data_IF_964936944492
#
_entry.id   IF_964936944492
#
_cell.length_a   1.000
_cell.length_b   1.000
_cell.length_c   1.000
_cell.angle_alpha   90.00
_cell.angle_beta   90.00
_cell.angle_gamma   90.00
#
_symmetry.space_group_name_H-M   'P 1'
#
loop_
_entity.id
_entity.type
_entity.pdbx_description
1 polymer ?
#
# COMPACT_ATOMS: atom_id res chain seq x y z
N UNK A 1 -14.64 18.72 -30.12
CA UNK A 1 -13.55 18.13 -29.84
C UNK A 1 -12.54 17.86 -29.11
N UNK A 2 -12.58 18.12 -28.20
CA UNK A 2 -11.41 18.77 -27.12
C UNK A 2 -10.05 18.14 -27.55
N UNK A 3 -8.70 18.87 -27.03
CA UNK A 3 -7.54 18.16 -27.62
C UNK A 3 -7.38 17.21 -26.93
N UNK A 4 -8.10 16.58 -25.86
CA UNK A 4 -7.76 14.72 -25.54
C UNK A 4 -8.70 14.15 -26.19
N UNK A 5 -9.60 14.38 -26.99
CA UNK A 5 -10.16 13.74 -27.35
C UNK A 5 -9.44 13.09 -28.79
N UNK A 6 -9.12 14.37 -29.07
CA UNK A 6 -8.17 14.17 -30.57
C UNK A 6 -7.29 13.23 -30.50
N UNK A 7 -6.11 13.34 -29.48
CA UNK A 7 -4.95 12.69 -29.48
C UNK A 7 -5.44 11.08 -28.97
N UNK A 8 -6.64 10.94 -28.34
CA UNK A 8 -7.11 9.41 -28.31
C UNK A 8 -7.48 9.02 -29.32
N UNK A 9 -8.14 9.70 -30.38
CA UNK A 9 -8.62 9.30 -31.68
C UNK A 9 -7.27 8.80 -32.53
N UNK A 10 -5.99 9.74 -32.57
CA UNK A 10 -4.99 9.47 -32.99
C UNK A 10 -4.28 8.39 -32.26
N UNK A 11 -4.57 8.07 -31.07
CA UNK A 11 -3.92 7.02 -30.27
C UNK A 11 -4.83 5.77 -30.48
N UNK A 12 -5.80 5.42 -30.60
CA UNK A 12 -6.99 4.28 -30.89
C UNK A 12 -7.38 3.75 -32.56
N UNK A 13 -7.30 4.93 -33.07
CA UNK A 13 -7.77 4.21 -34.51
C UNK A 13 -9.30 3.79 -34.81
N UNK A 14 -9.41 2.65 -34.73
CA UNK A 14 -10.61 2.23 -35.17
C UNK A 14 -11.25 1.84 -33.94
N UNK A 15 -10.75 1.50 -32.57
CA UNK A 15 -10.88 1.64 -31.09
C UNK A 15 -11.60 2.69 -30.60
N UNK A 16 -11.70 3.82 -31.23
CA UNK A 16 -12.13 5.52 -30.53
C UNK A 16 -13.54 4.97 -30.10
N UNK A 17 -14.25 4.55 -31.21
CA UNK A 17 -15.54 4.73 -30.79
C UNK A 17 -15.99 3.86 -29.45
N UNK A 18 -15.42 2.76 -29.25
CA UNK A 18 -15.43 2.22 -28.18
C UNK A 18 -15.17 2.75 -26.74
N UNK A 19 -13.77 2.99 -26.96
CA UNK A 19 -13.56 4.24 -26.29
C UNK A 19 -14.64 5.56 -25.26
N UNK A 20 -15.26 6.34 -26.09
CA UNK A 20 -15.88 7.16 -26.02
C UNK A 20 -17.33 6.39 -25.90
N UNK A 21 -17.49 5.24 -25.68
CA UNK A 21 -18.99 4.52 -24.90
C UNK A 21 -18.61 4.81 -23.23
N UNK A 22 -17.41 4.24 -23.10
CA UNK A 22 -16.65 3.73 -21.59
C UNK A 22 -16.88 5.34 -20.98
N UNK A 23 -15.85 6.35 -21.68
CA UNK A 23 -15.85 7.88 -21.22
C UNK A 23 -16.90 8.94 -20.97
N UNK A 24 -18.03 8.80 -21.92
CA UNK A 24 -19.12 9.44 -21.81
C UNK A 24 -20.03 8.00 -20.83
N UNK A 25 -20.01 7.41 -20.07
CA UNK A 25 -20.35 6.49 -18.81
C UNK A 25 -20.81 6.86 -17.79
N UNK A 26 -21.34 6.71 -16.98
CA UNK A 26 -21.71 7.12 -15.44
C UNK A 26 -20.49 5.95 -14.83
N UNK A 27 -20.79 4.90 -15.45
CA UNK A 27 -20.39 3.85 -14.59
C UNK A 27 -19.15 3.73 -14.67
N UNK A 28 -18.19 4.19 -13.74
CA UNK A 28 -17.16 3.75 -13.34
C UNK A 28 -16.78 2.14 -12.59
N UNK A 29 -15.39 1.99 -12.94
CA UNK A 29 -15.28 0.60 -12.76
C UNK A 29 -14.39 0.66 -11.25
N UNK A 30 -14.85 -0.25 -10.93
CA UNK A 30 -14.91 -0.65 -9.20
C UNK A 30 -14.34 -1.69 -9.19
N UNK A 31 -12.97 -1.52 -7.72
CA UNK A 31 -12.30 -2.89 -7.64
C UNK A 31 -11.74 -2.69 -6.12
N UNK A 32 -11.73 -3.52 -5.68
CA UNK A 32 -10.98 -4.11 -4.13
C UNK A 32 -9.94 -5.33 -4.52
N UNK A 33 -9.08 -5.22 -3.49
CA UNK A 33 -7.63 -6.29 -3.74
C UNK A 33 -7.80 -6.90 -2.20
N UNK A 34 -8.17 -8.40 -2.11
CA UNK A 34 -8.37 -8.69 -0.79
C UNK A 34 -6.18 -8.81 -0.08
N UNK A 35 -6.48 -8.50 1.29
CA UNK A 35 -5.36 -8.70 2.39
C UNK A 35 -4.73 -9.72 2.28
N UNK A 36 -3.96 -10.40 1.57
CA UNK A 36 -3.81 -12.23 1.62
C UNK A 36 -3.05 -11.71 3.64
N UNK A 37 -2.47 -10.80 3.73
CA UNK A 37 -1.84 -11.10 4.86
C UNK A 37 -2.86 -11.33 6.57
N UNK A 38 -4.58 -10.90 6.10
CA UNK A 38 -5.76 -10.90 7.40
C UNK A 38 -6.51 -11.85 6.64
N UNK A 39 -7.01 -12.19 5.17
CA UNK A 39 -7.85 -12.76 4.80
C UNK A 39 -7.51 -13.78 3.57
N UNK A 40 -7.84 -14.90 3.37
CA UNK A 40 -7.74 -15.22 2.31
C UNK A 40 -9.40 -15.04 1.35
N UNK A 41 -9.13 -14.90 -0.32
CA UNK A 41 -9.81 -14.84 -0.98
C UNK A 41 -11.56 -14.88 -0.78
N UNK A 42 -11.49 -16.59 -0.69
CA UNK A 42 -12.57 -17.33 -0.17
C UNK A 42 -13.27 -16.98 0.78
N UNK A 43 -12.89 -16.88 1.44
CA UNK A 43 -12.96 -16.50 3.33
C UNK A 43 -13.55 -14.87 2.87
N UNK A 44 -12.99 -14.47 2.49
CA UNK A 44 -13.61 -12.80 1.96
C UNK A 44 -15.55 -12.94 0.92
N UNK A 45 -14.75 -13.43 -0.29
CA UNK A 45 -16.16 -13.75 -0.65
C UNK A 45 -17.14 -14.13 -0.08
N UNK A 46 -17.01 -15.54 0.79
CA UNK A 46 -17.89 -15.78 1.91
C UNK A 46 -18.74 -14.73 2.82
N UNK A 47 -17.85 -13.79 3.26
CA UNK A 47 -18.34 -12.70 4.29
C UNK A 47 -19.49 -11.70 3.84
N UNK A 48 -19.23 -11.05 2.11
CA UNK A 48 -19.41 -10.21 1.83
C UNK A 48 -21.09 -10.71 0.94
N UNK A 49 -21.91 -9.32 1.21
CA UNK A 49 -23.60 -9.92 0.54
C UNK A 49 -23.25 -9.58 -1.12
N UNK A 50 -22.14 -9.89 -1.67
CA UNK A 50 -22.44 -9.16 -3.27
C UNK A 50 -21.55 -10.08 -4.13
N UNK A 51 -21.36 -10.39 -4.84
CA UNK A 51 -20.87 -11.34 -5.79
C UNK A 51 -19.30 -10.53 -5.82
N UNK A 52 -18.51 -10.97 -6.09
CA UNK A 52 -17.08 -10.17 -6.51
C UNK A 52 -16.59 -11.48 -7.61
N UNK A 53 -16.40 -10.36 -8.92
CA UNK A 53 -15.62 -11.17 -10.00
C UNK A 53 -14.16 -11.47 -9.79
N UNK A 54 -13.37 -11.80 -10.04
CA UNK A 54 -11.84 -11.50 -10.40
C UNK A 54 -11.70 -10.80 -11.58
N UNK A 55 -10.67 -9.95 -11.54
CA UNK A 55 -9.99 -8.88 -12.68
C UNK A 55 -8.60 -10.05 -13.01
N UNK A 56 -8.19 -9.51 -14.52
CA UNK A 56 -7.09 -10.17 -15.13
C UNK A 56 -5.78 -9.59 -14.25
N UNK A 57 -6.16 -8.28 -13.79
CA UNK A 57 -4.48 -7.71 -13.24
C UNK A 57 -3.78 -7.71 -12.07
N UNK A 58 -4.69 -8.82 -11.30
CA UNK A 58 -3.98 -9.31 -9.76
C UNK A 58 -4.44 -10.32 -9.25
N UNK A 59 -4.59 -11.67 -8.76
CA UNK A 59 -5.12 -12.90 -8.28
C UNK A 59 -6.30 -12.42 -7.45
N UNK A 60 -5.60 -11.23 -6.48
CA UNK A 60 -6.27 -11.06 -5.12
C UNK A 60 -7.24 -10.04 -5.48
N UNK A 61 -7.51 -9.28 -6.64
CA UNK A 61 -8.11 -8.50 -7.35
C UNK A 61 -9.77 -8.68 -8.09
N UNK A 62 -10.63 -7.90 -7.56
CA UNK A 62 -11.80 -8.50 -7.73
C UNK A 62 -13.16 -7.16 -8.17
N UNK A 63 -13.61 -7.18 -9.10
CA UNK A 63 -14.73 -6.41 -9.44
C UNK A 63 -15.47 -6.32 -8.48
N UNK A 64 -16.17 -4.78 -8.28
CA UNK A 64 -17.32 -4.90 -7.11
C UNK A 64 -17.87 -3.96 -8.22
N UNK A 65 -19.58 -4.99 -7.80
CA UNK A 65 -20.91 -4.74 -8.98
C UNK A 65 -21.52 -2.54 -8.41
N UNK A 66 -21.82 -2.42 -9.21
CA UNK A 66 -21.93 -0.54 -9.44
C UNK A 66 -23.10 -0.23 -8.59
N UNK A 67 -23.81 -0.88 -8.00
CA UNK A 67 -25.25 -0.86 -7.29
C UNK A 67 -24.66 -0.62 -5.44
N UNK A 68 -23.34 -1.74 -5.39
CA UNK A 68 -22.80 -1.07 -4.18
C UNK A 68 -22.01 -0.18 -3.66
N UNK A 69 -22.41 0.22 -2.67
CA UNK A 69 -22.56 1.52 -2.42
C UNK A 69 -21.35 1.89 -0.85
N UNK A 70 -20.99 3.02 -0.65
CA UNK A 70 -20.36 2.61 0.89
C UNK A 70 -19.14 1.96 1.26
N UNK A 71 -18.70 0.83 0.50
CA UNK A 71 -18.05 -0.36 0.83
C UNK A 71 -16.87 0.17 1.70
N UNK A 72 -16.44 1.38 1.83
CA UNK A 72 -15.51 2.41 2.50
C UNK A 72 -15.68 1.92 4.16
N UNK A 73 -17.01 1.84 4.53
CA UNK A 73 -17.78 1.87 5.83
C UNK A 73 -18.02 0.00 6.47
N UNK A 74 -17.56 -0.55 5.33
CA UNK A 74 -17.81 -2.23 5.41
C UNK A 74 -16.69 -2.54 6.47
N UNK A 75 -17.17 -3.37 8.08
CA UNK A 75 -16.77 -3.45 9.37
C UNK A 75 -15.17 -4.32 8.50
N UNK A 76 -15.40 -5.34 7.47
CA UNK A 76 -14.03 -6.00 6.70
C UNK A 76 -12.98 -4.83 6.38
N UNK A 77 -13.26 -3.94 6.00
CA UNK A 77 -12.53 -2.59 5.64
C UNK A 77 -11.99 -1.93 6.19
N UNK A 78 -12.72 -1.74 7.36
CA UNK A 78 -11.98 -1.22 8.54
C UNK A 78 -10.81 -2.04 9.63
N UNK A 79 -11.06 -3.86 9.26
CA UNK A 79 -10.51 -4.49 9.68
C UNK A 79 -9.25 -4.46 8.83
N UNK A 80 -9.05 -4.19 7.42
CA UNK A 80 -8.34 -4.04 6.77
C UNK A 80 -8.23 -5.81 5.56
N UNK A 81 -9.06 -6.29 5.55
CA UNK A 81 -9.46 -7.64 4.91
C UNK A 81 -9.00 -7.15 3.84
N UNK A 82 -9.57 -5.94 3.15
CA UNK A 82 -8.99 -5.93 1.87
C UNK A 82 -9.28 -4.07 1.69
N UNK A 83 -8.74 -3.70 0.32
CA UNK A 83 -8.02 -2.64 0.16
C UNK A 83 -9.11 -2.17 -1.22
N UNK A 84 -9.87 -0.89 -1.39
CA UNK A 84 -10.61 -0.38 -2.62
C UNK A 84 -9.56 0.56 -3.39
N UNK A 85 -9.48 -0.18 -4.45
CA UNK A 85 -8.53 -0.11 -5.60
C UNK A 85 -8.97 -0.11 -7.37
N UNK A 86 -8.84 0.93 -8.02
CA UNK A 86 -8.98 0.79 -9.56
C UNK A 86 -8.82 -0.55 -9.57
N UNK A 87 -9.46 -1.29 -10.74
CA UNK A 87 -8.19 -2.72 -11.04
C UNK A 87 -7.47 -2.86 -11.74
N UNK A 88 -7.37 -1.79 -12.55
CA UNK A 88 -5.78 -1.70 -13.35
C UNK A 88 -4.44 -1.35 -12.92
N UNK A 89 -4.59 -0.47 -11.65
CA UNK A 89 -3.79 -0.02 -10.76
C UNK A 89 -3.20 -1.11 -9.94
N UNK A 90 -3.82 -2.03 -9.85
CA UNK A 90 -3.25 -3.49 -9.19
C UNK A 90 -1.55 -4.11 -10.64
N UNK A 91 -1.89 -3.93 -11.72
CA UNK A 91 -0.90 -4.18 -12.43
C UNK A 91 0.52 -3.67 -12.41
N UNK A 92 0.65 -2.95 -11.81
CA UNK A 92 2.43 -2.54 -11.88
C UNK A 92 2.83 -2.94 -10.96
N UNK A 93 2.33 -3.73 -9.30
CA UNK A 93 2.87 -4.34 -8.58
C UNK A 93 2.76 -5.99 -9.13
N UNK A 94 1.85 -6.57 -9.86
CA UNK A 94 1.73 -7.73 -10.54
C UNK A 94 2.92 -7.90 -11.64
N UNK A 95 3.34 -6.80 -12.53
CA UNK A 95 4.62 -6.40 -13.14
C UNK A 95 6.04 -6.40 -12.33
N UNK A 96 5.77 -6.01 -11.10
CA UNK A 96 7.25 -5.85 -10.38
C UNK A 96 7.32 -7.35 -9.55
N UNK A 97 6.69 -8.38 -10.09
CA UNK A 97 6.98 -9.45 -9.27
C UNK A 97 7.60 -9.34 -7.93
N UNK A 98 6.99 -9.20 -7.04
CA UNK A 98 7.57 -8.94 -5.78
C UNK A 98 8.05 -9.90 -5.04
N UNK A 99 9.12 -10.26 -4.55
CA UNK A 99 8.97 -12.06 -3.85
C UNK A 99 9.37 -11.82 -1.95
N UNK A 100 8.84 -13.00 -1.58
CA UNK A 100 9.23 -12.98 0.16
C UNK A 100 10.83 -12.38 0.13
N UNK A 101 11.12 -11.84 1.69
CA UNK A 101 12.49 -11.22 1.06
C UNK A 101 13.30 -10.30 0.75
N UNK A 102 12.50 -9.79 -0.44
CA UNK A 102 12.68 -8.13 -1.37
C UNK A 102 12.58 -7.15 -0.05
N UNK A 103 13.68 -6.38 -0.52
CA UNK A 103 13.74 -5.11 -0.09
C UNK A 103 13.14 -3.57 -1.29
N UNK A 104 12.25 -3.40 -1.36
CA UNK A 104 10.93 -2.76 -1.99
C UNK A 104 11.16 -1.23 -1.26
N UNK A 105 10.95 -0.47 -2.41
CA UNK A 105 10.87 1.29 -2.29
C UNK A 105 9.50 1.13 -3.10
N UNK A 106 8.46 1.71 -2.66
CA UNK A 106 7.45 2.28 -3.48
C UNK A 106 8.08 3.92 -3.31
N UNK A 107 7.90 4.82 -4.61
CA UNK A 107 8.94 5.89 -4.19
C UNK A 107 7.66 7.04 -4.15
N UNK A 108 6.72 6.71 -4.72
CA UNK A 108 5.87 7.94 -4.97
C UNK A 108 4.22 7.11 -4.27
N UNK A 109 4.18 6.74 -3.27
CA UNK A 109 3.64 5.55 -2.68
C UNK A 109 1.70 6.04 -2.11
N UNK A 110 1.67 7.15 -1.83
CA UNK A 110 0.41 7.51 -1.65
C UNK A 110 -0.65 7.32 -2.76
N UNK A 111 -1.93 7.12 -2.30
CA UNK A 111 -2.87 7.12 -1.15
C UNK A 111 -1.91 5.46 -0.12
N UNK A 112 -1.20 4.44 -1.08
CA UNK A 112 -0.80 3.50 -0.57
C UNK A 112 -1.50 2.10 -0.76
N UNK A 113 -2.21 1.93 -2.44
CA UNK A 113 -2.92 1.02 -2.56
C UNK A 113 -1.46 0.36 -3.32
N UNK A 114 -1.01 0.72 -3.74
CA UNK A 114 0.20 -0.07 -4.45
C UNK A 114 1.24 -0.54 -3.66
N UNK A 115 1.68 0.29 -2.53
CA UNK A 115 2.03 -0.29 -1.15
C UNK A 115 1.83 -1.70 -0.31
N UNK A 116 0.65 -1.03 -0.29
CA UNK A 116 -0.17 -2.33 0.59
C UNK A 116 -0.55 -3.60 -0.38
N UNK A 117 -0.12 -3.44 -1.85
CA UNK A 117 0.15 -4.50 -2.37
C UNK A 117 1.48 -5.18 -2.00
N UNK A 118 2.23 -4.36 -2.39
CA UNK A 118 3.54 -4.81 -2.33
C UNK A 118 3.99 -5.46 -0.64
N UNK A 119 3.33 -4.63 0.32
CA UNK A 119 3.34 -5.67 1.73
C UNK A 119 2.52 -6.79 1.89
N UNK A 120 1.80 -6.96 1.37
CA UNK A 120 0.91 -8.67 1.14
C UNK A 120 1.91 -9.39 0.35
N UNK A 121 2.64 -9.16 -0.48
CA UNK A 121 3.60 -9.88 -1.18
C UNK A 121 3.98 -10.63 -0.28
N UNK A 122 5.04 -8.89 0.32
CA UNK A 122 6.43 -9.42 1.56
C UNK A 122 5.84 -10.21 2.28
N UNK A 123 4.73 -10.74 2.84
CA UNK A 123 4.30 -11.38 3.52
C UNK A 123 5.02 -11.53 4.77
N UNK A 124 5.07 -10.21 5.33
CA UNK A 124 6.01 -9.93 6.66
C UNK A 124 7.06 -9.79 6.81
N UNK A 125 7.83 -10.67 5.32
CA UNK A 125 9.38 -10.95 5.41
C UNK A 125 9.87 -9.77 4.73
N UNK A 126 11.11 -9.32 3.87
CA UNK A 126 12.16 -8.42 3.76
C UNK A 126 11.75 -7.00 4.06
N UNK A 127 11.32 -6.25 3.45
CA UNK A 127 10.93 -5.01 3.61
C UNK A 127 10.61 -4.03 2.22
N UNK A 128 9.40 -3.22 3.25
CA UNK A 128 8.82 -2.38 2.09
C UNK A 128 8.97 -0.86 3.20
N UNK A 129 9.82 0.19 1.83
CA UNK A 129 10.17 1.37 1.82
C UNK A 129 9.24 2.43 1.44
N UNK A 130 8.06 2.89 1.73
CA UNK A 130 7.32 3.50 1.54
C UNK A 130 7.35 5.67 1.40
N UNK A 131 7.80 6.04 0.50
CA UNK A 131 7.61 7.29 0.54
C UNK A 131 6.55 8.11 -0.16
N UNK A 132 6.41 9.41 0.53
CA UNK A 132 5.66 10.34 -0.63
C UNK A 132 5.79 11.75 -0.09
N UNK A 133 5.86 12.55 -0.98
CA UNK A 133 7.22 13.78 -0.97
C UNK A 133 5.51 15.36 -0.24
N UNK A 134 4.89 14.92 -0.33
CA UNK A 134 3.34 15.61 -0.03
C UNK A 134 2.54 15.00 1.55
N UNK A 135 2.97 15.69 2.30
CA UNK A 135 3.13 15.41 3.94
C UNK A 135 1.69 14.96 4.14
N UNK A 136 0.41 15.60 3.82
CA UNK A 136 -0.46 15.27 3.94
C UNK A 136 -0.87 13.77 3.43
N UNK A 137 -0.73 13.65 2.10
CA UNK A 137 -0.79 12.09 1.57
C UNK A 137 0.13 11.08 2.37
N UNK A 138 1.15 11.43 2.73
CA UNK A 138 2.41 10.86 3.53
C UNK A 138 1.29 10.19 4.71
N UNK A 139 0.31 10.95 5.32
CA UNK A 139 0.09 10.78 6.31
C UNK A 139 -1.40 9.38 5.92
N UNK A 140 -2.21 9.99 5.31
CA UNK A 140 -3.03 8.69 4.49
C UNK A 140 -2.45 7.48 4.48
N UNK A 141 -1.50 7.85 3.41
CA UNK A 141 -0.13 6.57 3.06
C UNK A 141 -0.21 5.85 4.92
N UNK A 142 0.44 6.48 5.82
CA UNK A 142 0.64 5.63 6.71
C UNK A 142 -0.43 5.30 7.93
N UNK A 143 -1.58 5.46 7.24
CA UNK A 143 -3.00 5.06 7.83
C UNK A 143 -3.22 3.99 7.43
N UNK A 144 -3.03 3.80 6.07
CA UNK A 144 -3.33 2.78 5.47
C UNK A 144 -2.35 1.61 5.21
N UNK A 145 -1.42 1.89 5.64
CA UNK A 145 -0.10 0.67 6.11
C UNK A 145 -0.88 0.21 7.11
N UNK A 146 -0.85 0.71 8.09
CA UNK A 146 -1.62 0.85 9.78
C UNK A 146 -2.68 -0.35 9.78
N UNK A 147 -3.51 0.33 8.74
CA UNK A 147 -5.15 -0.60 8.80
C UNK A 147 -4.92 -1.96 8.11
N UNK A 148 -3.94 -1.72 7.03
CA UNK A 148 -3.74 -3.76 6.26
C UNK A 148 -2.93 -4.00 7.10
N UNK A 149 -1.86 -3.43 8.05
CA UNK A 149 -1.81 -4.59 9.11
C UNK A 149 -0.20 -4.83 8.82
N UNK A 150 0.60 -4.04 7.98
CA UNK A 150 2.18 -4.40 7.49
C UNK A 150 2.92 -4.00 8.51
N UNK A 151 3.57 -5.14 9.16
CA UNK A 151 4.84 -4.60 9.72
C UNK A 151 6.02 -4.43 9.67
N UNK A 152 6.43 -5.27 8.54
CA UNK A 152 7.82 -4.40 8.13
C UNK A 152 7.58 -3.55 7.27
N UNK A 153 7.12 -2.52 7.52
CA UNK A 153 7.18 -1.14 6.61
C UNK A 153 7.99 0.46 7.16
N UNK A 154 8.65 0.93 6.54
CA UNK A 154 9.40 2.39 7.01
C UNK A 154 7.87 3.18 6.00
N UNK A 155 7.54 3.97 6.73
CA UNK A 155 7.19 5.59 5.72
C UNK A 155 8.06 6.52 5.83
N UNK A 156 8.31 7.08 4.85
CA UNK A 156 9.18 8.40 4.92
C UNK A 156 8.32 9.41 3.95
N UNK A 157 8.55 10.88 4.17
CA UNK A 157 8.17 11.81 3.60
C UNK A 157 9.37 12.92 3.45
N UNK A 158 9.78 12.44 2.31
CA UNK A 158 11.43 13.00 1.45
C UNK A 158 11.07 13.14 0.19
N UNK A 159 11.94 14.28 -0.19
CA UNK A 159 12.23 14.57 -2.47
C UNK A 159 13.25 12.97 -2.11
N UNK A 160 12.83 12.91 -3.65
CA UNK A 160 12.95 11.26 -4.45
C UNK A 160 14.41 11.18 -4.20
N UNK A 161 15.05 12.82 -4.73
CA UNK A 161 16.32 12.62 -4.83
C UNK A 161 17.33 12.43 -3.85
N UNK A 162 17.00 12.91 -2.29
CA UNK A 162 17.25 13.12 -1.59
C UNK A 162 17.58 12.04 -0.71
N UNK A 163 16.03 10.74 -0.72
CA UNK A 163 16.03 9.35 -0.31
C UNK A 163 17.08 8.62 -1.21
N UNK A 164 16.66 8.02 -2.38
CA UNK A 164 17.30 7.67 -3.26
C UNK A 164 19.14 7.61 -3.33
N UNK A 165 19.23 8.80 -2.72
CA UNK A 165 21.21 9.39 -2.33
C UNK A 165 21.13 8.60 -1.26
N UNK A 166 20.54 8.71 -0.53
CA UNK A 166 20.78 8.27 1.64
C UNK A 166 20.52 6.39 1.06
N UNK A 167 19.94 5.90 -0.13
CA UNK A 167 19.62 4.37 0.39
C UNK A 167 19.92 4.07 -0.98
N UNK A 168 21.52 4.23 -1.67
CA UNK A 168 21.91 3.85 -2.61
C UNK A 168 22.46 2.14 -2.51
N UNK A 169 21.54 2.11 -3.89
CA UNK A 169 21.63 0.25 -4.18
C UNK A 169 21.01 -0.52 -2.83
N UNK A 170 20.39 0.05 -2.16
CA UNK A 170 19.77 -0.84 -0.59
C UNK A 170 18.54 -1.57 -1.08
N UNK A 171 17.88 -1.94 -2.38
CA UNK A 171 16.45 -1.84 -2.83
C UNK A 171 16.61 -2.86 -3.69
N UNK A 172 15.63 -4.06 -3.81
CA UNK A 172 15.87 -5.58 -5.21
C UNK A 172 15.02 -5.08 -6.04
N UNK A 173 13.52 -4.18 -5.68
CA UNK A 173 12.68 -3.67 -6.59
C UNK A 173 12.73 -2.41 -5.95
N UNK A 174 11.75 -1.58 -6.99
CA UNK A 174 11.94 -0.21 -6.97
C UNK A 174 9.97 0.09 -7.95
N UNK A 175 9.12 0.59 -7.12
CA UNK A 175 7.93 0.90 -7.69
C UNK A 175 7.94 2.40 -7.73
N UNK A 176 7.62 2.78 -9.21
CA UNK A 176 7.42 4.43 -9.60
C UNK A 176 6.36 4.59 -10.15
N UNK A 177 5.45 4.50 -9.24
CA UNK A 177 4.25 4.97 -9.53
C UNK A 177 4.17 6.63 -9.59
N UNK A 178 4.66 6.73 -10.87
CA UNK A 178 4.96 8.67 -11.03
C UNK A 178 3.77 9.69 -10.92
N UNK A 179 3.77 10.72 -10.53
CA UNK A 179 2.65 11.85 -10.62
C UNK A 179 2.50 11.83 -12.23
N UNK A 180 1.36 12.09 -12.96
CA UNK A 180 1.17 12.53 -14.23
C UNK A 180 -0.02 12.72 -14.33
N UNK A 181 0.03 13.54 -15.57
CA UNK A 181 -1.28 14.19 -16.06
C UNK A 181 -2.85 13.38 -15.56
N UNK A 182 -3.04 11.98 -15.42
CA UNK A 182 -4.15 11.69 -15.17
C UNK A 182 -5.18 11.27 -16.15
N UNK A 183 -5.13 11.34 -17.02
CA UNK A 183 -6.23 11.34 -17.96
C UNK A 183 -7.18 9.94 -17.82
N UNK A 184 -6.84 8.82 -17.62
CA UNK A 184 -7.27 7.69 -16.77
C UNK A 184 -8.09 7.66 -15.72
N UNK A 185 -7.96 9.32 -14.98
CA UNK A 185 -8.87 9.61 -14.09
C UNK A 185 -9.66 10.70 -14.28
N UNK A 186 -9.73 11.05 -15.61
CA UNK A 186 -10.93 12.33 -15.71
C UNK A 186 -12.53 12.08 -15.39
N UNK A 187 -12.51 10.51 -15.83
CA UNK A 187 -14.50 10.09 -15.82
C UNK A 187 -14.59 10.50 -14.06
N UNK A 188 -13.37 10.14 -13.11
CA UNK A 188 -13.28 10.00 -11.34
C UNK A 188 -13.44 11.50 -10.32
N UNK A 189 -12.72 12.81 -11.24
CA UNK A 189 -11.93 13.65 -10.68
C UNK A 189 -12.55 14.31 -11.85
N UNK A 190 -11.46 15.88 -10.58
CA UNK A 190 -12.11 16.83 -12.23
C UNK A 190 -10.28 17.33 -12.58
N UNK A 191 -9.46 16.33 -12.88
CA UNK A 191 -8.18 16.59 -13.18
C UNK A 191 -8.25 16.91 -15.23
N UNK A 192 -9.51 16.53 -16.01
CA UNK A 192 -9.28 16.80 -16.99
C UNK A 192 -9.40 18.85 -16.83
N UNK A 193 -9.89 19.54 -15.97
CA UNK A 193 -9.60 20.73 -16.03
C UNK A 193 -8.41 21.60 -15.91
N UNK A 194 -7.47 20.75 -15.42
CA UNK A 194 -5.93 21.18 -15.17
C UNK A 194 -5.28 20.54 -16.48
N UNK A 195 -5.91 20.17 -17.28
CA UNK A 195 -4.89 19.32 -18.30
C UNK A 195 -4.77 20.04 -19.45
N UNK A 196 -3.54 20.22 -20.56
CA UNK A 196 -3.66 20.49 -21.24
C UNK A 196 -2.05 20.17 -21.81
N UNK A 197 -1.67 19.99 -22.55
CA UNK A 197 -0.46 19.57 -22.99
C UNK A 197 1.07 20.00 -22.41
N UNK A 198 1.27 21.40 -22.26
CA UNK A 198 2.21 22.04 -21.24
C UNK A 198 2.02 20.85 -20.04
N UNK A 199 0.92 20.99 -19.56
CA UNK A 199 1.12 20.26 -18.36
C UNK A 199 1.56 18.55 -18.32
N UNK A 200 1.21 18.22 -19.58
CA UNK A 200 1.35 16.63 -19.74
C UNK A 200 2.74 16.45 -20.19
N UNK A 201 3.78 17.78 -20.80
CA UNK A 201 5.34 17.90 -20.92
C UNK A 201 6.07 18.29 -19.94
N UNK A 202 5.64 18.71 -18.59
CA UNK A 202 5.68 19.30 -17.40
C UNK A 202 5.64 17.74 -16.59
N UNK A 203 4.99 17.05 -16.66
CA UNK A 203 4.59 15.79 -15.79
C UNK A 203 5.99 14.50 -16.37
N UNK A 204 5.79 14.45 -17.79
CA UNK A 204 7.00 13.54 -18.76
C UNK A 204 8.27 14.00 -18.19
N UNK A 205 8.63 15.51 -18.11
CA UNK A 205 9.85 16.13 -17.19
C UNK A 205 10.04 16.19 -15.96
N UNK A 206 9.13 16.13 -14.88
CA UNK A 206 9.52 15.33 -13.75
C UNK A 206 9.27 14.21 -13.48
N UNK A 207 8.52 13.40 -14.39
CA UNK A 207 8.89 12.05 -14.17
C UNK A 207 10.41 10.85 -14.43
N UNK A 208 10.84 11.44 -15.41
CA UNK A 208 11.98 11.41 -16.38
C UNK A 208 13.28 11.52 -14.83
N UNK A 209 12.88 12.80 -14.06
CA UNK A 209 13.95 13.05 -12.97
C UNK A 209 13.82 12.33 -11.55
N UNK A 210 12.12 11.85 -11.63
CA UNK A 210 11.79 11.06 -10.42
C UNK A 210 12.70 9.28 -10.95
N UNK A 211 12.80 8.92 -11.83
CA UNK A 211 13.49 7.59 -12.48
C UNK A 211 14.76 7.86 -12.29
N UNK A 212 15.53 8.65 -12.46
CA UNK A 212 16.77 8.91 -12.25
C UNK A 212 17.60 8.96 -11.29
N UNK A 213 16.45 9.38 -10.40
CA UNK A 213 16.49 9.32 -8.80
C UNK A 213 16.33 8.02 -7.85
N UNK A 214 15.63 7.35 -8.70
CA UNK A 214 15.23 6.10 -8.25
C UNK A 214 16.43 4.66 -8.41
N UNK A 215 16.86 4.74 -9.98
CA UNK A 215 18.43 3.94 -10.52
C UNK A 215 19.22 4.07 -9.48
N UNK A 216 19.61 4.94 -8.48
CA UNK A 216 21.10 4.80 -7.80
C UNK A 216 20.50 4.06 -6.42
N UNK A 217 19.11 3.62 -5.78
CA UNK A 217 19.04 3.49 -4.85
C UNK A 217 18.51 1.54 -5.22
N UNK A 218 18.63 1.43 -6.53
CA UNK A 218 18.06 0.01 -7.00
C UNK A 218 19.62 -0.40 -7.33
N UNK A 219 19.50 -2.03 -6.57
CA UNK A 219 20.89 -2.81 -6.52
C UNK A 219 20.97 -3.53 -7.95
N UNK A 220 22.30 -3.47 -8.18
CA UNK A 220 22.59 -4.07 -9.70
C UNK A 220 21.89 -5.34 -9.28
N UNK A 221 21.53 -6.04 -11.11
CA UNK A 221 20.45 -7.01 -10.77
C UNK A 221 19.08 -6.91 -10.42
N UNK A 222 18.85 -5.49 -10.15
CA UNK A 222 17.60 -5.36 -9.40
C UNK A 222 16.32 -4.77 -10.59
N UNK A 223 14.74 -4.57 -10.18
CA UNK A 223 14.58 -5.06 -11.06
C UNK A 223 13.19 -3.62 -10.58
N UNK A 224 12.74 -2.35 -11.54
CA UNK A 224 12.20 -1.47 -11.17
C UNK A 224 10.83 -1.42 -12.49
N UNK A 225 9.91 -0.93 -11.69
CA UNK A 225 8.95 -0.93 -12.65
C UNK A 225 8.43 0.72 -12.44
N UNK A 226 8.33 1.13 -13.53
CA UNK A 226 7.52 2.13 -13.63
C UNK A 226 6.02 2.51 -14.25
N UNK A 227 5.11 3.02 -13.75
CA UNK A 227 3.57 3.59 -13.88
C UNK A 227 3.32 4.46 -13.72
N UNK A 228 1.93 4.79 -15.19
CA UNK A 228 1.33 5.58 -14.85
C UNK A 228 0.11 5.51 -14.98
N UNK A 229 -0.84 6.30 -14.20
CA UNK A 229 -2.56 6.17 -14.79
C UNK A 229 -2.59 7.40 -16.05
N UNK A 230 -1.91 7.21 -16.69
CA UNK A 230 -2.12 8.18 -18.12
C UNK A 230 -2.43 7.46 -19.38
N UNK A 231 -2.87 8.09 -20.67
CA UNK A 231 -2.58 7.43 -22.04
C UNK A 231 -1.61 8.21 -22.84
N UNK A 232 -1.09 8.97 -22.24
CA UNK A 232 -0.19 10.30 -22.87
C UNK A 232 1.03 9.31 -23.23
N UNK A 233 1.68 9.51 -24.60
CA UNK A 233 2.84 9.11 -25.60
C UNK A 233 3.99 9.75 -24.73
N UNK A 234 3.84 10.77 -23.79
CA UNK A 234 4.69 11.79 -23.85
C UNK A 234 5.30 10.96 -22.38
N UNK A 235 4.31 10.95 -21.55
CA UNK A 235 4.57 10.69 -20.24
C UNK A 235 4.85 9.06 -19.87
N UNK A 236 4.72 8.55 -21.16
CA UNK A 236 4.91 6.78 -21.08
C UNK A 236 5.84 6.26 -21.93
N UNK A 237 6.26 6.09 -23.24
CA UNK A 237 7.05 5.56 -23.86
C UNK A 237 7.88 6.79 -24.39
N UNK A 238 7.68 7.90 -23.96
CA UNK A 238 8.76 9.00 -24.47
C UNK A 238 9.38 8.85 -23.17
N UNK A 239 8.89 8.73 -21.99
CA UNK A 239 9.64 8.90 -20.78
C UNK A 239 10.82 7.41 -20.49
N UNK A 240 10.17 6.20 -20.89
CA UNK A 240 10.87 4.93 -20.62
C UNK A 240 11.91 5.35 -22.17
N UNK A 241 11.45 5.80 -23.08
CA UNK A 241 13.27 5.53 -24.17
C UNK A 241 14.17 6.34 -23.69
N UNK A 242 13.40 7.71 -23.25
CA UNK A 242 14.43 8.90 -22.84
C UNK A 242 15.27 7.98 -21.83
N UNK A 243 14.78 7.58 -20.95
CA UNK A 243 15.44 7.01 -19.57
C UNK A 243 16.40 5.98 -20.13
N UNK A 244 16.06 5.34 -20.96
CA UNK A 244 16.78 4.02 -21.69
C UNK A 244 18.17 5.11 -22.21
N UNK A 245 18.01 5.41 -23.74
CA UNK A 245 18.78 6.23 -23.90
C UNK A 245 20.03 6.68 -23.00
N UNK A 246 19.61 7.26 -21.88
CA UNK A 246 20.54 8.25 -21.07
C UNK A 246 21.14 7.13 -19.99
N UNK A 247 20.55 5.45 -19.58
CA UNK A 247 20.87 4.63 -18.82
C UNK A 247 21.30 3.48 -19.76
N UNK A 248 22.36 3.09 -20.17
CA UNK A 248 22.63 1.90 -21.01
C UNK A 248 22.82 0.61 -20.07
N UNK A 249 23.36 1.03 -18.99
CA UNK A 249 22.94 -0.39 -17.98
C UNK A 249 21.55 -0.37 -17.43
N UNK A 250 20.63 -0.05 -18.20
CA UNK A 250 19.24 -0.19 -17.52
C UNK A 250 18.50 -1.11 -19.49
N UNK A 251 17.51 -1.68 -19.33
CA UNK A 251 16.76 -2.78 -20.43
C UNK A 251 15.47 -3.12 -20.00
N UNK A 252 14.47 -2.72 -20.65
CA UNK A 252 13.01 -2.99 -20.75
C UNK A 252 13.12 -4.50 -21.12
N UNK A 253 12.72 -4.89 -19.93
CA UNK A 253 12.36 -6.68 -20.06
C UNK A 253 10.47 -7.13 -19.81
N UNK A 254 10.63 -8.47 -20.10
CA UNK A 254 9.19 -8.70 -20.04
C UNK A 254 8.91 -9.48 -19.02
N UNK A 255 7.65 -8.64 -18.29
CA UNK A 255 6.93 -9.18 -16.94
C UNK A 255 6.28 -10.21 -17.17
N UNK A 256 6.14 -11.66 -18.41
CA UNK A 256 5.13 -12.23 -18.74
C UNK A 256 3.72 -12.09 -18.32
N UNK A 257 3.25 -10.99 -18.07
CA UNK A 257 1.96 -10.80 -18.17
C UNK A 257 1.16 -10.66 -19.43
N UNK A 258 -0.02 -11.12 -19.17
CA UNK A 258 -0.70 -11.51 -20.32
C UNK A 258 -2.15 -10.30 -20.39
N UNK A 259 -2.48 -9.16 -19.66
CA UNK A 259 -3.24 -8.33 -19.82
C UNK A 259 -3.08 -7.51 -20.44
N UNK A 260 -3.32 -6.26 -20.82
CA UNK A 260 -3.75 -5.01 -21.31
C UNK A 260 -2.66 -5.18 -22.88
N UNK A 261 -2.53 -4.15 -23.33
CA UNK A 261 -1.92 -4.02 -24.78
C UNK A 261 -0.14 -3.93 -24.99
N UNK A 262 0.11 -4.65 -25.24
CA UNK A 262 1.65 -4.44 -25.86
C UNK A 262 2.05 -3.03 -26.33
N UNK A 263 2.82 -2.55 -25.62
CA UNK A 263 3.99 -0.99 -26.36
C UNK A 263 5.15 -1.36 -26.20
N UNK A 264 6.57 -0.67 -26.48
CA UNK A 264 7.83 -0.28 -26.67
C UNK A 264 7.60 -2.03 -26.22
N UNK A 265 7.49 -3.20 -27.11
CA UNK A 265 8.21 -4.39 -27.24
C UNK A 265 7.09 -4.88 -25.79
N UNK A 266 7.54 -4.80 -24.65
CA UNK A 266 7.31 -5.38 -23.34
C UNK A 266 6.67 -4.75 -22.36
N UNK A 267 6.39 -2.90 -22.55
CA UNK A 267 5.36 -2.11 -21.63
C UNK A 267 4.03 -3.11 -21.77
N UNK A 268 3.25 -2.46 -21.14
CA UNK A 268 1.61 -2.70 -21.01
C UNK A 268 0.66 -1.39 -20.75
N UNK A 269 -0.32 -1.24 -21.56
CA UNK A 269 -1.15 -0.03 -21.43
C UNK A 269 -2.50 -0.70 -21.52
N UNK A 270 -3.06 -0.27 -20.46
CA UNK A 270 -4.42 -1.01 -20.18
C UNK A 270 -5.54 0.60 -20.90
N UNK A 271 -6.19 -0.15 -21.37
CA UNK A 271 -8.01 0.97 -21.98
C UNK A 271 -9.04 0.52 -21.10
N UNK A 272 -10.02 1.49 -20.98
CA UNK A 272 -11.20 1.04 -20.24
C UNK A 272 -11.94 -0.33 -20.86
N UNK A 273 -11.57 -0.02 -22.29
CA UNK A 273 -12.23 -1.99 -22.57
C UNK A 273 -11.74 -3.00 -22.14
N UNK A 274 -10.43 -3.10 -21.96
CA UNK A 274 -8.89 -3.98 -21.34
C UNK A 274 -10.24 -4.11 -20.07
N UNK A 275 -10.83 -2.96 -19.36
CA UNK A 275 -11.10 -3.77 -17.54
C UNK A 275 -10.80 -3.06 -16.79
N UNK A 276 -9.94 -1.77 -16.88
CA UNK A 276 -9.78 -1.13 -15.85
C UNK A 276 -9.82 0.67 -16.29
N UNK A 277 -9.53 1.75 -15.71
CA UNK A 277 -10.09 2.73 -16.17
C UNK A 277 -8.85 3.63 -17.06
N UNK A 278 -7.75 3.12 -17.03
CA UNK A 278 -6.12 3.49 -17.40
C UNK A 278 -5.10 3.29 -16.74
N UNK A 279 -4.31 2.56 -17.49
CA UNK A 279 -2.60 2.59 -16.49
C UNK A 279 -2.04 2.26 -17.58
N UNK A 280 -0.70 2.17 -17.28
CA UNK A 280 0.79 2.17 -18.22
C UNK A 280 1.76 2.00 -17.33
N UNK A 281 2.12 0.53 -17.16
CA UNK A 281 3.54 0.05 -16.93
C UNK A 281 4.56 -0.66 -17.85
N UNK A 282 5.76 -0.29 -17.81
CA UNK A 282 6.91 -1.24 -17.88
C UNK A 282 8.08 -1.25 -16.82
N UNK A 283 8.15 -2.69 -17.11
CA UNK A 283 9.53 -3.42 -16.16
C UNK A 283 10.92 -3.02 -16.61
N UNK A 284 11.68 -2.45 -15.80
CA UNK A 284 12.95 -2.00 -16.47
C UNK A 284 14.27 -3.17 -15.69
N UNK A 285 15.26 -3.77 -15.85
CA UNK A 285 16.26 -4.48 -15.15
C UNK A 285 17.49 -3.35 -15.25
N UNK A 286 17.79 -3.88 -14.26
CA UNK A 286 19.57 -3.04 -13.63
C UNK A 286 20.47 -4.03 -14.12
N UNK A 287 21.18 -4.06 -15.23
CA UNK A 287 22.52 -4.79 -15.77
C UNK A 287 23.59 -5.00 -14.28
N UNK A 288 23.82 -6.19 -14.11
CA UNK A 288 25.52 -5.92 -13.53
C UNK A 288 25.11 -7.24 -12.48
N UNK A 289 26.18 -7.65 -11.76
CA UNK A 289 26.13 -8.68 -10.59
C UNK A 289 25.07 -7.80 -9.28
N UNK A 290 24.36 -8.69 -8.46
CA UNK A 290 24.39 -7.80 -7.00
C UNK A 290 25.16 -8.11 -5.76
N UNK A 291 25.20 -6.54 -5.93
CA UNK A 291 26.47 -6.19 -4.40
C UNK A 291 25.94 -6.53 -3.17
N UNK A 292 26.98 -7.60 -2.39
CA UNK A 292 25.75 -8.16 -1.28
C UNK A 292 26.91 -8.00 0.05
N UNK A 293 27.40 -6.66 -0.06
CA UNK A 293 28.21 -6.16 1.24
C UNK A 293 27.72 -4.83 1.87
N UNK A 294 26.52 -4.92 2.45
CA UNK A 294 25.99 -4.05 3.91
C UNK A 294 26.46 -4.71 4.86
N UNK A 295 27.73 -4.24 5.30
CA UNK A 295 27.82 -4.38 6.48
C UNK A 295 27.35 -3.13 7.29
N UNK A 296 26.23 -3.34 7.35
CA UNK A 296 25.54 -1.48 8.50
C UNK A 296 26.32 -2.59 10.18
N UNK A 297 26.76 -2.17 11.19
CA UNK A 297 26.30 -2.34 12.42
C UNK A 297 25.40 -2.63 13.27
N UNK A 298 24.71 -4.11 13.63
CA UNK A 298 23.74 -3.64 14.30
C UNK A 298 23.57 -3.24 16.05
N UNK A 299 22.67 -2.16 16.00
CA UNK A 299 22.67 -1.84 17.03
C UNK A 299 21.99 -2.52 18.42
N UNK A 300 22.41 -3.17 19.12
CA UNK A 300 22.53 -3.76 20.35
C UNK A 300 21.93 -2.65 21.21
N UNK A 301 20.66 -2.34 20.77
CA UNK A 301 19.67 -1.95 22.14
C UNK A 301 19.45 -2.59 23.23
N UNK A 302 19.87 -2.63 24.66
CA UNK A 302 19.60 -3.03 25.41
C UNK A 302 18.10 -2.84 25.79
N UNK A 303 16.87 -2.88 25.79
CA UNK A 303 15.95 -2.89 25.96
C UNK A 303 15.41 -3.66 27.31
N UNK A 304 14.62 -2.33 28.01
CA UNK A 304 13.87 -2.61 29.04
C UNK A 304 13.16 -3.95 29.54
N UNK A 305 13.49 -4.61 30.32
CA UNK A 305 13.05 -5.63 30.74
C UNK A 305 11.24 -5.51 30.62
N UNK A 306 10.81 -4.46 31.69
CA UNK A 306 9.91 -4.24 31.63
C UNK A 306 8.65 -3.95 29.93
N UNK A 307 9.20 -3.42 28.87
CA UNK A 307 8.96 -3.48 27.88
C UNK A 307 8.99 -4.62 27.20
N UNK A 308 9.42 -5.83 27.42
CA UNK A 308 9.34 -7.29 27.07
C UNK A 308 7.62 -8.00 27.82
N UNK A 309 7.67 -7.43 29.44
CA UNK A 309 6.70 -8.04 30.25
C UNK A 309 5.68 -7.49 29.88
N UNK A 310 5.69 -6.14 29.21
CA UNK A 310 4.75 -5.57 28.90
C UNK A 310 4.38 -5.99 27.27
N UNK A 311 5.19 -6.66 26.53
CA UNK A 311 4.84 -7.25 25.05
C UNK A 311 4.31 -8.50 25.50
N UNK A 312 4.53 -8.89 26.14
CA UNK A 312 4.42 -10.91 26.66
C UNK A 312 2.95 -10.44 27.38
N UNK A 313 2.24 -9.58 28.00
CA UNK A 313 1.13 -9.69 28.52
C UNK A 313 0.14 -9.29 27.78
N UNK A 314 0.21 -8.55 26.36
CA UNK A 314 -0.44 -8.76 25.50
C UNK A 314 -0.47 -9.77 23.98
N UNK A 315 0.69 -9.78 24.03
CA UNK A 315 0.91 -10.96 22.54
C UNK A 315 1.26 -12.41 23.25
N UNK A 316 1.08 -13.45 21.86
CA UNK A 316 1.88 -14.81 22.11
C UNK A 316 3.32 -14.55 21.44
N UNK A 317 4.32 -14.98 21.83
CA UNK A 317 5.57 -15.64 20.78
C UNK A 317 5.96 -14.27 20.21
N UNK A 318 5.98 -12.75 20.50
CA UNK A 318 6.59 -11.84 20.08
C UNK A 318 6.28 -11.44 18.45
N UNK A 319 5.27 -11.16 18.18
CA UNK A 319 4.72 -11.70 16.67
C UNK A 319 6.06 -10.74 16.09
N UNK A 320 6.30 -9.58 16.31
CA UNK A 320 6.75 -8.58 15.44
C UNK A 320 8.29 -8.90 15.99
N UNK A 321 8.75 -9.39 16.51
CA UNK A 321 9.89 -9.69 16.69
C UNK A 321 10.96 -8.97 17.87
N UNK A 322 12.02 -8.55 18.35
CA UNK A 322 12.64 -7.87 19.29
C UNK A 322 13.50 -7.00 18.92
N UNK A 323 13.19 -6.43 18.01
CA UNK A 323 14.54 -5.40 17.44
C UNK A 323 13.41 -4.11 17.67
N UNK A 324 14.06 -3.81 18.84
CA UNK A 324 12.69 -2.58 20.08
C UNK A 324 13.49 -1.30 20.22
N UNK A 325 12.85 -0.20 19.61
CA UNK A 325 13.69 0.86 20.19
C UNK A 325 12.19 2.06 20.78
N UNK A 326 12.92 3.02 21.40
CA UNK A 326 12.38 3.85 22.14
C UNK A 326 12.47 5.03 21.68
N UNK A 327 11.59 5.74 20.78
CA UNK A 327 11.49 7.23 20.43
C UNK A 327 10.62 7.98 21.14
N UNK A 328 10.98 8.93 21.85
CA UNK A 328 10.47 9.78 22.87
C UNK A 328 9.23 9.46 23.78
N UNK A 329 8.44 8.53 23.27
CA UNK A 329 6.95 7.95 24.88
C UNK A 329 6.63 7.01 24.12
N UNK A 330 7.02 6.71 22.76
CA UNK A 330 6.64 5.52 21.92
C UNK A 330 7.57 3.99 21.42
N UNK A 331 7.32 3.21 21.99
CA UNK A 331 7.98 2.14 22.37
C UNK A 331 7.47 1.05 20.43
N UNK A 332 8.59 1.15 19.59
CA UNK A 332 8.60 0.18 18.24
C UNK A 332 9.61 -0.82 18.28
N UNK A 333 8.58 -1.96 17.59
CA UNK A 333 9.34 -2.85 17.06
C UNK A 333 9.61 -2.42 15.56
N UNK A 334 10.83 -2.53 15.25
CA UNK A 334 11.13 -2.30 14.00
C UNK A 334 11.22 -3.19 13.12
N UNK A 335 11.44 -3.36 11.96
CA UNK A 335 11.42 -4.47 11.14
C UNK A 335 12.58 -4.97 11.60
N UNK A 336 12.52 -6.47 11.29
CA UNK A 336 13.69 -7.38 11.70
C UNK A 336 15.06 -7.27 10.53
N UNK A 337 14.89 -6.56 9.74
CA UNK A 337 15.95 -6.52 8.47
C UNK A 337 16.22 -4.84 8.51
N UNK A 338 15.69 -3.82 9.26
CA UNK A 338 15.55 -2.64 9.19
C UNK A 338 17.23 -2.29 9.77
N UNK A 339 18.22 -1.89 9.01
CA UNK A 339 19.57 -1.59 9.29
C UNK A 339 19.98 -0.67 8.18
N UNK A 340 19.79 0.91 8.29
CA UNK A 340 19.85 1.70 7.44
C UNK A 340 19.83 3.20 8.16
N UNK A 341 21.39 4.12 7.78
CA UNK A 341 21.45 5.16 8.23
C UNK A 341 20.27 6.13 8.25
N UNK A 342 19.60 6.78 8.40
CA UNK A 342 18.16 7.47 8.38
C UNK A 342 18.54 9.06 8.15
N UNK A 343 19.82 9.23 8.88
CA UNK A 343 20.09 10.72 9.59
C UNK A 343 19.58 11.96 8.11
N UNK A 344 18.73 12.63 8.79
CA UNK A 344 18.41 13.68 7.99
C UNK A 344 17.38 13.39 7.29
N UNK A 345 16.59 12.44 7.19
CA UNK A 345 15.50 11.75 6.31
C UNK A 345 14.42 11.64 7.66
N UNK A 346 13.59 12.39 6.74
CA UNK A 346 11.69 12.38 7.17
C UNK A 346 11.15 11.34 7.86
N UNK A 347 11.52 10.38 8.53
CA UNK A 347 11.27 8.78 8.55
C UNK A 347 9.44 9.68 9.41
N UNK A 348 8.34 8.62 9.07
CA UNK A 348 7.35 8.70 9.93
C UNK A 348 6.78 7.75 10.71
N UNK A 349 7.69 6.59 10.36
CA UNK A 349 7.04 5.54 10.86
C UNK A 349 8.11 4.00 10.24
N UNK A 350 8.69 3.64 11.01
CA UNK A 350 9.50 2.22 10.91
C UNK A 350 9.01 1.28 11.74
N UNK A 351 8.43 0.07 11.19
CA UNK A 351 7.62 -0.89 12.11
C UNK A 351 6.27 -0.66 12.42
N UNK A 352 6.22 -1.81 14.08
CA UNK A 352 4.85 -1.21 14.50
C UNK A 352 4.79 -0.32 15.95
N UNK A 353 4.22 0.36 16.02
CA UNK A 353 4.05 1.25 17.45
C UNK A 353 3.55 -0.15 18.51
N UNK A 354 4.00 -0.62 19.56
CA UNK A 354 3.74 -1.63 20.23
C UNK A 354 3.29 -1.02 21.60
N UNK A 355 3.23 0.03 21.75
CA UNK A 355 2.97 1.20 23.12
C UNK A 355 2.88 2.62 23.49
N UNK A 356 2.90 3.00 24.18
CA UNK A 356 3.06 4.25 24.47
C UNK A 356 3.79 4.45 26.08
N UNK A 357 4.76 5.20 26.38
CA UNK A 357 5.16 5.22 28.11
C UNK A 357 3.95 6.46 28.08
N UNK A 358 2.84 6.08 29.19
CA UNK A 358 1.97 7.32 29.52
C UNK A 358 2.43 7.05 31.46
N UNK A 359 3.28 8.15 32.03
CA UNK A 359 3.68 8.51 32.76
C UNK A 359 4.97 7.08 33.51
N UNK A 360 4.16 6.30 34.36
CA UNK A 360 4.83 5.01 35.24
C UNK A 360 3.88 3.71 34.33
N UNK A 361 3.31 3.93 33.20
CA UNK A 361 2.91 2.85 32.49
C UNK A 361 3.05 2.27 31.55
N UNK A 362 2.86 1.40 30.40
CA UNK A 362 2.75 1.69 29.25
C UNK A 362 1.52 0.90 28.72
N UNK A 363 1.02 1.79 27.61
CA UNK A 363 -0.52 1.20 27.02
C UNK A 363 -0.23 0.84 25.90
N UNK A 364 -0.97 0.09 25.36
CA UNK A 364 -0.96 -0.44 23.74
C UNK A 364 -1.22 0.40 22.58
N UNK A 365 -0.33 0.65 21.30
CA UNK A 365 -1.09 1.20 20.24
C UNK A 365 -1.53 0.37 19.18
N UNK A 366 -3.09 1.10 18.74
CA UNK A 366 -3.62 0.70 17.94
C UNK A 366 -3.08 -0.58 17.21
N UNK A 367 -1.73 0.38 15.90
CA UNK A 367 -1.53 -0.30 15.59
C UNK A 367 -0.61 -1.94 15.53
N UNK A 368 -0.57 -2.01 16.77
CA UNK A 368 -0.01 -2.99 17.15
C UNK A 368 -1.37 -4.14 17.22
N UNK A 369 -1.93 -3.97 17.29
CA UNK A 369 -3.66 -4.62 17.03
C UNK A 369 -3.74 -5.59 16.00
N UNK A 370 -3.92 -4.09 15.18
CA UNK A 370 -3.99 -4.46 13.50
C UNK A 370 -3.11 -4.72 12.86
N UNK A 371 -1.91 -5.16 13.23
CA UNK A 371 -0.73 -5.99 12.63
C UNK A 371 -0.82 -7.43 13.06
N UNK A 372 -1.41 -7.64 14.31
CA UNK A 372 -1.34 -9.14 14.81
C UNK A 372 -2.38 -9.87 14.34
N UNK A 373 -2.59 -10.98 14.15
CA UNK A 373 -3.25 -11.66 13.56
C UNK A 373 -3.97 -12.70 15.39
N UNK A 374 -5.61 -13.03 15.46
CA UNK A 374 -6.24 -13.45 16.59
C UNK A 374 -5.02 -14.16 17.20
N UNK A 375 -4.66 -15.08 16.57
CA UNK A 375 -4.14 -16.26 17.62
C UNK A 375 -2.69 -15.86 18.42
N UNK A 376 -2.08 -14.66 17.89
CA UNK A 376 -0.84 -13.93 18.64
C UNK A 376 -1.43 -13.24 19.38
N UNK A 377 -3.30 -12.96 20.26
CA UNK A 377 -2.86 -11.86 21.42
C UNK A 377 -3.50 -12.90 22.24
N UNK A 378 -3.36 -12.68 23.20
CA UNK A 378 -3.49 -13.47 24.75
C UNK A 378 -4.99 -13.30 25.12
N UNK A 379 -5.63 -12.08 24.68
CA UNK A 379 -7.24 -12.11 25.06
C UNK A 379 -7.69 -11.17 23.58
N UNK A 380 -8.58 -12.06 22.92
CA UNK A 380 -9.88 -11.20 21.97
C UNK A 380 -10.81 -12.06 21.94
N UNK A 381 -11.98 -10.86 21.52
CA UNK A 381 -13.31 -11.12 20.97
C UNK A 381 -13.49 -11.31 19.56
N UNK A 382 -14.61 -11.90 18.88
CA UNK A 382 -14.40 -12.33 17.67
C UNK A 382 -16.33 -11.82 17.61
N UNK A 383 -16.28 -11.06 16.86
CA UNK A 383 -17.65 -10.71 16.49
C UNK A 383 -17.98 -10.56 14.82
N UNK A 384 -19.23 -11.32 14.35
CA UNK A 384 -19.87 -11.74 12.85
C UNK A 384 -20.06 -10.10 12.54
N UNK A 385 -19.55 -10.17 11.15
CA UNK A 385 -19.42 -8.36 10.29
C UNK A 385 -20.86 -7.82 10.33
N UNK A 386 -21.90 -8.61 10.87
CA UNK A 386 -23.23 -7.73 10.93
C UNK A 386 -23.94 -7.51 12.59
N UNK A 387 -22.70 -8.23 13.37
CA UNK A 387 -23.45 -7.72 14.65
C UNK A 387 -23.46 -6.40 14.79
N UNK A 388 -24.22 -6.11 15.79
CA UNK A 388 -24.45 -4.80 16.81
C UNK A 388 -23.19 -4.50 17.81
N UNK A 389 -22.15 -5.19 18.34
CA UNK A 389 -21.62 -5.31 18.95
C UNK A 389 -20.22 -4.36 18.12
N UNK A 390 -20.03 -4.81 16.90
CA UNK A 390 -19.14 -4.57 15.93
C UNK A 390 -19.46 -3.23 15.66
N UNK A 391 -20.49 -2.74 14.89
CA UNK A 391 -21.19 -1.54 14.66
C UNK A 391 -21.09 -0.42 15.89
N UNK A 392 -21.08 -1.07 17.09
CA UNK A 392 -21.04 0.14 18.17
C UNK A 392 -19.30 0.43 18.79
N UNK A 393 -18.79 -1.09 18.73
CA UNK A 393 -17.50 -0.61 18.37
C UNK A 393 -16.76 0.42 17.48
N UNK A 394 -17.04 0.24 16.45
CA UNK A 394 -16.54 0.99 14.81
C UNK A 394 -17.00 2.49 15.48
N UNK A 395 -18.05 2.86 16.09
CA UNK A 395 -18.70 4.16 16.40
C UNK A 395 -18.26 4.71 17.79
N UNK A 396 -16.90 3.79 18.59
CA UNK A 396 -16.60 4.57 19.50
C UNK A 396 -16.90 4.20 20.53
N UNK A 397 -18.23 3.49 20.66
CA UNK A 397 -19.00 3.10 22.17
C UNK A 397 -18.56 1.78 22.59
N UNK A 398 -19.09 1.69 24.13
CA UNK A 398 -18.02 0.70 24.77
C UNK A 398 -19.49 -0.51 24.39
N UNK A 399 -18.48 -1.39 24.55
CA UNK A 399 -19.52 -3.39 23.78
C UNK A 399 -19.70 -4.14 25.41
N UNK A 400 -20.25 -5.11 25.37
CA UNK A 400 -20.62 -5.97 26.11
C UNK A 400 -19.86 -7.33 26.11
N UNK A 401 -18.88 -7.87 26.57
CA UNK A 401 -17.98 -9.08 26.64
C UNK A 401 -18.22 -10.04 27.93
N UNK A 402 -17.84 -11.11 27.57
CA UNK A 402 -17.99 -12.01 28.29
C UNK A 402 -17.06 -11.72 29.73
N UNK A 403 -17.61 -12.45 31.05
CA UNK A 403 -16.94 -11.92 32.42
C UNK A 403 -15.43 -12.57 32.48
N UNK A 404 -15.33 -13.54 31.92
CA UNK A 404 -13.84 -14.04 31.67
C UNK A 404 -12.82 -13.11 30.94
N UNK A 405 -13.23 -12.31 30.45
CA UNK A 405 -12.44 -11.38 29.20
C UNK A 405 -12.39 -10.19 29.93
N UNK A 406 -10.53 -10.19 30.33
CA UNK A 406 -9.94 -9.04 31.00
C UNK A 406 -8.83 -8.68 30.88
N UNK A 407 -8.89 -6.93 30.77
CA UNK A 407 -7.33 -6.84 30.17
C UNK A 407 -7.82 -6.33 29.08
N UNK A 408 -6.20 -5.64 28.61
CA UNK A 408 -6.40 -5.43 27.14
C UNK A 408 -6.36 -6.64 25.79
N UNK A 409 -7.66 -6.23 25.27
CA UNK A 409 -8.20 -7.27 24.52
C UNK A 409 -8.68 -6.97 23.00
N UNK A 410 -8.17 -8.10 22.08
CA UNK A 410 -8.06 -7.33 20.87
C UNK A 410 -9.67 -7.77 20.31
N UNK A 411 -10.11 -7.08 19.60
CA UNK A 411 -11.69 -6.88 19.01
C UNK A 411 -11.11 -7.37 17.22
N UNK A 412 -11.78 -8.75 17.02
CA UNK A 412 -12.01 -8.91 15.59
C UNK A 412 -13.45 -8.81 14.91
N UNK A 413 -13.34 -8.92 13.38
CA UNK A 413 -14.24 -9.51 12.79
C UNK A 413 -14.27 -10.24 12.24
N UNK A 414 -15.16 -11.50 12.01
CA UNK A 414 -14.88 -13.00 11.81
C UNK A 414 -13.71 -13.38 11.58
N UNK A 415 -13.04 -13.12 12.67
CA UNK A 415 -11.36 -13.63 12.77
C UNK A 415 -10.12 -12.84 12.23
N UNK A 416 -10.57 -11.40 12.04
CA UNK A 416 -9.67 -10.35 11.67
C UNK A 416 -9.89 -9.74 12.75
N UNK A 417 -8.04 -9.13 12.92
CA UNK A 417 -8.11 -7.85 14.00
C UNK A 417 -8.21 -6.70 13.85
N UNK A 418 -9.32 -5.97 14.02
CA UNK A 418 -9.62 -4.36 13.72
C UNK A 418 -9.18 -3.33 14.36
N UNK A 419 -8.72 -4.01 16.16
CA UNK A 419 -8.27 -2.65 17.05
C UNK A 419 -8.36 -3.39 18.30
N UNK A 420 -8.66 -3.16 19.47
CA UNK A 420 -8.44 -3.17 21.13
C UNK A 420 -9.44 -2.52 21.60
N UNK A 421 -9.57 -2.80 22.73
CA UNK A 421 -10.17 -2.43 24.37
C UNK A 421 -9.54 -2.60 25.25
N UNK A 422 -10.32 -2.10 26.79
CA UNK A 422 -9.83 -2.71 28.09
C UNK A 422 -11.32 -3.47 28.35
N UNK A 423 -11.05 -4.90 28.60
CA UNK A 423 -12.24 -5.32 29.45
C UNK A 423 -12.02 -5.70 30.50
N UNK A 424 -13.22 -5.04 31.57
CA UNK A 424 -13.04 -5.17 32.89
C UNK A 424 -14.87 -5.48 33.11
N UNK A 425 -15.02 -6.07 34.21
CA UNK A 425 -16.79 -6.45 34.90
C UNK A 425 -17.72 -6.43 33.68
N UNK A 426 -17.19 -7.43 32.57
CA UNK A 426 -18.20 -7.71 31.42
C UNK A 426 -18.61 -6.90 30.33
N UNK A 427 -17.86 -5.45 30.28
CA UNK A 427 -17.39 -4.80 29.57
C UNK A 427 -16.22 -4.59 29.39
N UNK A 428 -16.18 -3.97 27.62
CA UNK A 428 -15.16 -3.51 27.22
C UNK A 428 -15.05 -2.25 26.76
N UNK A 429 -13.98 -1.33 27.66
CA UNK A 429 -14.10 0.21 27.25
C UNK A 429 -13.22 0.30 25.55
N UNK A 430 -13.53 1.14 24.76
CA UNK A 430 -13.45 1.23 23.66
C UNK A 430 -12.28 2.08 23.61
N UNK A 431 -11.01 1.76 22.45
CA UNK A 431 -9.93 2.25 22.65
C UNK A 431 -9.33 2.16 20.91
N UNK A 432 -10.78 2.66 19.90
CA UNK A 432 -10.68 2.40 18.91
C UNK A 432 -10.39 4.49 18.61
N UNK A 433 -9.35 4.07 17.70
CA UNK A 433 -8.77 5.82 17.68
C UNK A 433 -10.24 6.45 16.78
N UNK A 434 -10.20 8.03 17.72
CA UNK A 434 -11.53 8.88 17.37
C UNK A 434 -11.13 9.23 16.00
N UNK A 435 -10.64 9.20 15.25
CA UNK A 435 -10.16 9.59 13.68
C UNK A 435 -10.78 8.51 12.84
N UNK A 436 -10.57 7.45 13.31
CA UNK A 436 -10.90 5.93 12.63
C UNK A 436 -12.70 5.82 12.47
N UNK A 437 -13.28 6.22 13.17
CA UNK A 437 -14.59 6.17 13.65
C UNK A 437 -15.74 6.70 12.41
N UNK A 438 -16.59 5.73 12.43
CA UNK A 438 -17.78 5.83 11.36
C UNK A 438 -18.40 6.93 12.38
N UNK A 439 -19.15 8.11 11.37
CA UNK A 439 -19.74 8.63 11.94
C UNK A 439 -21.07 8.60 11.77
N UNK A 440 -22.01 8.65 12.29
CA UNK A 440 -23.54 8.10 12.31
C UNK A 440 -24.34 8.84 11.28
#
# INVERSE_FOLDING_TARGET
MNDFLLRMKSLLGDEFDEFLKFYNSDDFIKGLRVNTLKCLPEKLCSLLDFELKKTPFCDEGFYIPSDVKSIGNNPLHHAGAFYVQEPSATSAVTMLDVHEDDYVLDLCAAPGGKSTQIGAKLNGTGLLWSNEIVRSRANILLSNIERMGISNAVVSNCRPDELCKRLENRFDRILVDAPCSGEGMFRKNDAEREWSIEHVKSCAARQLLILNSAKDALKNGGYMVYSTCTFSKEENEGVISRFLAENPDFELVDSGVTFGRPTLDYARRIFPMDGGEGHFAAKLHKKGEPYSNYNIPKKNNKTDSKIFDFYDSIFIDRPFGENIEVIKDKIIVLPQNYNFDVKGLQILRAGVILGEIVKNRIEPHHSAFTAAKKENCKSAVDFDVNSKEIAAYLHGEEIAVSQDVKGYTAICVNGITTGFGKASNSRLKNKYPKGLRILR
#
